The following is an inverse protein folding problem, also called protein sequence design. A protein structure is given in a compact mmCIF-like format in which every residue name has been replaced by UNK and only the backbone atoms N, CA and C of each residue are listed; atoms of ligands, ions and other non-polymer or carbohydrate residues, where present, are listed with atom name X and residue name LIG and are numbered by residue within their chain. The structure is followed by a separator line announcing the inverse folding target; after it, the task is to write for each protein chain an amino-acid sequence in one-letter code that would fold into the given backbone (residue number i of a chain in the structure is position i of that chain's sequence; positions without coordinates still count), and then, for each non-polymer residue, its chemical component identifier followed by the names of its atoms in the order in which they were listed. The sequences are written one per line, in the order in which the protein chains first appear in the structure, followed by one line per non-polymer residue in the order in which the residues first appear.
data_IF_735390132663
#
_entry.id   IF_735390132663
#
_cell.length_a   1.000
_cell.length_b   1.000
_cell.length_c   1.000
_cell.angle_alpha   90.00
_cell.angle_beta   90.00
_cell.angle_gamma   90.00
#
_symmetry.space_group_name_H-M   'P 1'
#
loop_
_entity.id
_entity.type
_entity.pdbx_description
1 polymer ?
#
# COMPACT_ATOMS: atom_id res chain seq x y z
N UNK A 1 21.18 -8.47 -2.70
CA UNK A 1 22.25 -9.28 -2.68
C UNK A 1 23.31 -8.06 -3.91
N UNK A 2 23.28 -7.97 -4.52
CA UNK A 2 23.97 -7.15 -5.50
C UNK A 2 24.54 -5.33 -4.58
N UNK A 3 23.49 -5.03 -4.30
CA UNK A 3 23.60 -3.70 -3.51
C UNK A 3 24.94 -3.97 -2.31
N UNK A 4 24.60 -5.00 -1.22
CA UNK A 4 25.88 -5.33 -0.41
C UNK A 4 27.31 -5.82 -0.97
N UNK A 5 27.21 -6.91 -2.10
CA UNK A 5 28.54 -6.89 -2.47
C UNK A 5 28.72 -5.56 -3.41
N UNK A 6 28.01 -4.94 -4.24
CA UNK A 6 28.97 -3.52 -4.28
C UNK A 6 29.72 -3.20 -2.69
N UNK A 7 28.68 -2.92 -1.58
CA UNK A 7 28.83 -1.97 -1.25
C UNK A 7 30.81 -2.02 -0.47
N UNK A 8 30.33 -3.88 0.08
CA UNK A 8 31.14 -4.99 0.24
C UNK A 8 32.83 -4.70 -0.49
N UNK A 9 32.69 -4.40 -1.63
CA UNK A 9 33.26 -4.37 -2.82
C UNK A 9 34.46 -2.53 -3.11
N UNK A 10 32.95 -2.21 -3.12
CA UNK A 10 33.84 -0.56 -3.17
C UNK A 10 34.72 -0.11 -1.67
N UNK A 11 34.33 -1.16 -0.42
CA UNK A 11 34.57 -0.99 1.01
C UNK A 11 36.29 -1.36 0.71
N UNK A 12 36.45 -2.67 0.43
CA UNK A 12 37.30 -3.39 -0.14
C UNK A 12 38.57 -2.61 -0.95
N UNK A 13 37.84 -2.25 -2.31
CA UNK A 13 38.66 -1.50 -3.33
C UNK A 13 39.23 -0.08 -2.46
N UNK A 14 38.34 0.71 -1.73
CA UNK A 14 38.74 1.73 -1.08
C UNK A 14 39.82 1.88 -0.39
N UNK A 15 40.24 0.51 0.35
CA UNK A 15 40.97 -0.18 1.28
C UNK A 15 42.61 -0.27 0.74
N UNK A 16 41.88 -1.61 -0.61
CA UNK A 16 43.02 -1.54 -1.67
C UNK A 16 43.99 -0.27 -2.47
N UNK A 17 43.42 0.40 -2.81
CA UNK A 17 43.82 1.86 -2.81
C UNK A 17 44.17 2.71 -2.48
N UNK A 18 44.17 2.10 -1.07
CA UNK A 18 45.41 3.08 -0.14
C UNK A 18 44.44 4.32 0.17
N UNK A 19 43.02 4.58 -0.35
CA UNK A 19 42.35 5.71 0.22
C UNK A 19 41.62 5.65 1.60
N UNK A 20 41.48 4.83 1.78
CA UNK A 20 41.43 4.17 3.52
C UNK A 20 42.15 3.95 4.38
N UNK A 21 42.92 4.14 4.97
CA UNK A 21 44.09 3.39 6.37
C UNK A 21 43.34 2.37 6.40
N UNK A 22 44.20 0.68 6.26
CA UNK A 22 44.01 -0.44 7.02
C UNK A 22 43.47 -0.31 8.40
N UNK A 23 44.84 0.39 9.11
CA UNK A 23 44.29 0.34 10.48
C UNK A 23 42.84 0.75 11.05
N UNK A 24 43.04 2.07 10.61
CA UNK A 24 41.45 2.27 10.89
C UNK A 24 40.39 2.01 9.99
N UNK A 25 40.51 1.05 9.02
CA UNK A 25 39.35 0.32 9.01
C UNK A 25 38.88 -0.64 9.20
N UNK A 26 39.61 -1.35 10.36
CA UNK A 26 39.94 -2.22 11.14
C UNK A 26 39.20 -1.90 12.51
N UNK A 27 39.59 -1.02 12.92
CA UNK A 27 39.38 0.32 13.71
C UNK A 27 38.04 0.85 13.88
N UNK A 28 37.47 1.15 12.64
CA UNK A 28 36.12 1.54 12.25
C UNK A 28 35.16 0.82 12.35
N UNK A 29 35.28 -0.86 11.63
CA UNK A 29 34.86 -1.75 11.09
C UNK A 29 34.18 -3.28 11.73
N UNK A 30 36.10 -3.77 12.24
CA UNK A 30 35.89 -4.82 12.51
C UNK A 30 35.72 -4.53 14.35
N UNK A 31 36.27 -3.76 15.15
CA UNK A 31 36.65 -3.66 16.34
C UNK A 31 35.30 -3.27 16.87
N UNK A 32 34.56 -2.77 16.38
CA UNK A 32 33.57 -2.37 17.29
C UNK A 32 32.39 -3.68 17.28
N UNK A 33 32.03 -4.24 16.35
CA UNK A 33 31.75 -5.48 16.23
C UNK A 33 32.30 -7.12 17.37
N UNK A 34 33.58 -7.02 17.33
CA UNK A 34 34.76 -7.75 18.03
C UNK A 34 34.45 -7.03 19.47
N UNK A 35 34.30 -6.14 19.67
CA UNK A 35 33.86 -5.43 21.29
C UNK A 35 32.38 -6.02 21.44
N UNK A 36 31.58 -6.06 20.90
CA UNK A 36 30.22 -6.33 20.85
C UNK A 36 29.57 -7.72 21.37
N UNK A 37 30.62 -8.87 20.53
CA UNK A 37 30.49 -9.72 20.90
C UNK A 37 31.67 -10.37 22.23
N UNK A 38 32.53 -9.91 22.46
CA UNK A 38 33.62 -9.98 23.27
C UNK A 38 32.73 -9.65 24.90
N UNK A 39 32.53 -8.18 25.04
CA UNK A 39 31.48 -7.68 25.99
C UNK A 39 29.89 -8.93 26.39
N UNK A 40 29.25 -9.50 25.60
CA UNK A 40 27.82 -9.88 25.72
C UNK A 40 28.54 -11.89 25.25
N UNK A 41 29.42 -12.12 24.95
CA UNK A 41 29.27 -13.53 24.49
C UNK A 41 28.62 -13.86 23.53
N UNK A 42 28.74 -14.72 22.36
CA UNK A 42 28.52 -14.94 21.31
C UNK A 42 26.88 -15.63 21.37
N UNK A 43 26.55 -16.45 22.12
CA UNK A 43 25.07 -16.72 22.55
C UNK A 43 24.02 -15.66 23.01
N UNK A 44 24.50 -14.31 23.71
CA UNK A 44 23.42 -13.27 24.51
C UNK A 44 23.55 -12.51 22.75
N UNK A 45 25.27 -12.16 22.57
CA UNK A 45 24.93 -11.15 20.93
C UNK A 45 24.12 -11.15 20.02
N UNK A 46 24.11 -12.60 19.75
CA UNK A 46 22.97 -13.47 18.48
C UNK A 46 21.73 -13.06 18.50
N UNK A 47 21.62 -13.39 20.28
CA UNK A 47 19.71 -13.59 20.94
C UNK A 47 19.70 -11.58 20.80
N UNK A 48 20.53 -10.85 21.32
CA UNK A 48 20.55 -9.32 21.14
C UNK A 48 20.02 -8.84 19.46
N UNK A 49 21.47 -9.59 18.88
CA UNK A 49 20.41 -8.85 17.09
C UNK A 49 19.55 -9.34 16.43
N UNK A 50 19.29 -11.01 16.97
CA UNK A 50 17.73 -11.53 16.61
C UNK A 50 16.65 -10.00 17.47
N UNK A 51 16.84 -9.70 18.68
CA UNK A 51 15.81 -8.78 19.17
C UNK A 51 15.85 -7.77 18.33
N UNK A 52 17.20 -6.75 18.12
CA UNK A 52 17.23 -5.62 17.37
C UNK A 52 16.72 -6.08 15.82
N UNK A 53 16.64 -7.03 15.42
CA UNK A 53 16.30 -7.22 13.93
C UNK A 53 14.88 -7.33 13.92
N UNK A 54 14.17 -7.53 14.60
CA UNK A 54 12.75 -8.20 14.93
C UNK A 54 11.63 -7.67 15.61
N UNK A 55 12.66 -6.52 16.01
CA UNK A 55 11.71 -5.68 16.98
C UNK A 55 10.49 -5.09 16.93
N UNK A 56 10.91 -4.45 15.31
CA UNK A 56 9.55 -3.47 14.80
C UNK A 56 8.99 -4.61 13.71
N UNK A 57 9.00 -5.76 13.66
CA UNK A 57 9.15 -6.49 12.27
C UNK A 57 7.19 -5.98 11.96
N UNK A 58 6.86 -6.43 13.22
CA UNK A 58 4.92 -6.17 13.29
C UNK A 58 4.56 -4.87 12.69
N UNK A 59 4.99 -3.64 12.97
CA UNK A 59 4.80 -2.55 12.89
C UNK A 59 5.11 -1.90 11.24
N UNK A 60 6.21 -2.17 10.84
CA UNK A 60 6.88 -1.63 9.96
C UNK A 60 6.31 -2.33 8.63
N UNK A 61 6.19 -3.60 8.54
CA UNK A 61 5.78 -4.56 7.72
C UNK A 61 3.76 -3.94 7.41
N UNK A 62 3.17 -3.88 8.38
CA UNK A 62 2.38 -3.01 8.69
C UNK A 62 2.20 -1.24 7.73
N UNK A 63 2.99 -0.96 8.01
CA UNK A 63 3.49 0.85 7.76
C UNK A 63 3.63 0.62 6.17
N UNK A 64 4.36 -0.14 5.75
CA UNK A 64 4.23 0.04 4.18
C UNK A 64 3.17 -0.27 3.49
N UNK A 65 1.83 -0.65 3.94
CA UNK A 65 1.08 -0.97 3.14
C UNK A 65 0.02 0.05 3.74
N UNK A 66 -0.46 0.70 5.11
CA UNK A 66 -0.91 1.53 5.25
C UNK A 66 -1.90 2.70 4.54
N UNK A 67 -0.83 3.55 3.24
CA UNK A 67 -1.69 4.13 2.17
C UNK A 67 -2.51 3.37 1.56
N UNK A 68 -1.58 2.56 1.15
CA UNK A 68 -2.64 1.83 -0.08
C UNK A 68 -4.07 0.91 0.97
N UNK A 69 -4.02 0.94 1.91
CA UNK A 69 -4.77 0.35 2.64
C UNK A 69 -5.91 0.78 2.90
N UNK A 70 -5.40 2.48 3.14
CA UNK A 70 -6.61 3.77 3.38
C UNK A 70 -7.22 4.12 1.83
N UNK A 71 -6.01 3.97 1.03
CA UNK A 71 -6.97 4.26 -0.35
C UNK A 71 -7.93 3.18 -0.55
N UNK A 72 -7.59 1.68 -0.68
CA UNK A 72 -8.72 0.99 -0.18
C UNK A 72 -9.59 0.63 0.06
N UNK A 73 -9.90 1.37 0.93
CA UNK A 73 -11.46 1.84 2.33
C UNK A 73 -11.84 2.94 1.34
N UNK A 74 -11.27 3.50 0.43
CA UNK A 74 -11.85 4.83 -0.15
C UNK A 74 -11.91 5.63 0.54
N UNK A 75 -10.96 6.22 1.13
CA UNK A 75 -10.54 7.47 2.12
C UNK A 75 -9.97 8.25 1.36
N UNK A 76 -10.53 9.85 1.52
CA UNK A 76 -9.91 10.55 0.11
C UNK A 76 -8.17 11.14 0.75
N UNK A 77 -7.14 11.54 -0.58
CA UNK A 77 -6.01 11.46 -0.46
C UNK A 77 -5.82 13.17 0.71
N UNK A 78 -6.26 13.77 1.09
CA UNK A 78 -6.59 14.61 2.23
C UNK A 78 -6.88 14.21 3.49
N UNK A 79 -8.16 13.19 3.75
CA UNK A 79 -8.14 13.02 5.08
C UNK A 79 -7.07 11.50 5.32
N UNK A 80 -6.55 11.36 4.31
CA UNK A 80 -5.44 10.53 5.17
C UNK A 80 -3.99 11.10 4.79
N UNK A 81 -3.64 12.09 4.33
CA UNK A 81 -2.46 13.61 4.53
C UNK A 81 -2.63 14.09 5.79
N UNK A 82 -4.20 14.62 6.51
CA UNK A 82 -4.36 14.86 7.47
C UNK A 82 -4.03 13.97 8.33
N UNK A 83 -4.60 12.50 8.49
CA UNK A 83 -4.81 11.85 9.61
C UNK A 83 -3.23 11.22 9.92
N UNK A 84 -2.34 11.32 8.67
CA UNK A 84 -0.78 10.41 8.60
C UNK A 84 0.01 11.25 9.53
N UNK A 85 -0.40 12.81 8.59
CA UNK A 85 0.92 14.22 8.60
C UNK A 85 0.56 14.98 9.99
N UNK A 86 -0.76 14.97 10.68
CA UNK A 86 -1.03 16.35 11.34
C UNK A 86 -1.35 15.31 12.69
N UNK A 87 -2.22 14.28 12.82
CA UNK A 87 -2.56 13.24 14.28
C UNK A 87 -1.42 12.46 14.31
N UNK A 88 -0.70 11.81 12.72
CA UNK A 88 0.18 10.61 13.22
C UNK A 88 1.73 11.49 13.79
N UNK A 89 1.65 12.10 13.18
CA UNK A 89 3.17 13.14 13.65
C UNK A 89 2.97 13.36 14.68
N UNK A 90 2.09 13.79 15.29
CA UNK A 90 2.02 14.50 17.01
C UNK A 90 2.39 13.54 17.74
N UNK A 91 1.26 12.26 17.32
CA UNK A 91 1.02 11.35 18.61
C UNK A 91 2.36 10.76 18.35
N UNK A 92 3.04 10.53 17.26
CA UNK A 92 4.31 10.11 17.53
C UNK A 92 5.25 10.70 18.36
N UNK A 93 5.31 11.59 18.05
CA UNK A 93 6.15 13.04 19.07
C UNK A 93 5.54 12.46 20.41
N UNK A 94 4.39 12.59 21.14
CA UNK A 94 3.84 12.30 22.45
C UNK A 94 4.49 10.72 22.72
N UNK A 95 4.05 9.62 21.99
CA UNK A 95 4.46 8.16 22.10
C UNK A 95 5.80 8.42 22.22
N UNK A 96 6.83 9.39 21.72
CA UNK A 96 8.60 9.40 21.79
C UNK A 96 8.39 9.68 23.20
N UNK A 97 8.20 11.07 23.46
CA UNK A 97 8.07 11.17 24.99
C UNK A 97 7.51 10.62 26.08
N UNK A 98 6.86 10.09 25.97
CA UNK A 98 6.19 9.37 27.11
C UNK A 98 7.47 8.13 26.94
N UNK A 99 7.34 7.27 26.05
CA UNK A 99 8.23 6.35 26.11
C UNK A 99 9.58 6.80 26.58
N UNK A 100 10.27 8.20 26.36
CA UNK A 100 11.76 8.27 26.80
C UNK A 100 11.75 8.61 28.39
N UNK A 101 10.09 9.08 28.76
CA UNK A 101 10.31 9.51 30.47
C UNK A 101 9.96 8.07 31.11
N UNK A 102 9.50 7.56 30.14
CA UNK A 102 9.88 5.87 31.32
C UNK A 102 10.14 5.12 31.22
N UNK A 103 11.50 5.26 29.94
CA UNK A 103 12.76 4.42 30.34
C UNK A 103 13.76 4.65 31.02
N UNK A 104 13.48 6.50 31.91
CA UNK A 104 14.03 6.76 33.00
C UNK A 104 13.62 6.31 34.34
N UNK A 105 12.25 5.49 34.10
CA UNK A 105 11.38 5.53 35.52
C UNK A 105 11.30 3.67 35.34
N UNK A 106 11.54 3.38 34.40
CA UNK A 106 10.97 1.28 34.41
C UNK A 106 12.00 0.64 33.95
N UNK A 107 12.45 -0.77 34.00
CA UNK A 107 13.25 -1.04 33.77
C UNK A 107 13.00 -1.37 32.26
N UNK A 108 14.11 -1.19 31.63
CA UNK A 108 14.05 -0.70 30.24
C UNK A 108 13.71 -1.92 28.91
N UNK A 109 13.96 -3.24 29.98
CA UNK A 109 13.00 -4.71 29.42
C UNK A 109 11.85 -4.77 29.44
N UNK A 110 11.18 -4.16 30.28
CA UNK A 110 9.97 -4.01 30.54
C UNK A 110 8.64 -3.13 29.77
N UNK A 111 9.82 -1.89 29.74
CA UNK A 111 9.27 -0.99 28.47
C UNK A 111 9.32 -1.43 27.52
N UNK A 112 10.50 -2.10 27.23
CA UNK A 112 10.31 -2.92 25.38
C UNK A 112 9.28 -3.87 25.22
N UNK A 113 8.89 -4.98 26.21
CA UNK A 113 7.46 -5.80 26.44
C UNK A 113 6.19 -4.97 25.92
N UNK A 114 6.51 -3.41 27.25
CA UNK A 114 4.93 -2.84 26.94
C UNK A 114 5.02 -2.39 25.45
N UNK A 115 6.02 -2.13 25.05
CA UNK A 115 6.04 -1.13 23.60
C UNK A 115 5.83 -2.62 22.54
N UNK A 116 5.93 -3.57 22.52
CA UNK A 116 6.04 -4.42 22.00
C UNK A 116 4.94 -5.30 21.45
N UNK A 117 4.11 -5.16 23.00
CA UNK A 117 2.69 -5.25 23.23
C UNK A 117 1.64 -4.25 21.90
N UNK A 118 1.93 -3.17 22.69
CA UNK A 118 1.04 -1.99 22.16
C UNK A 118 1.37 -2.08 20.61
N UNK A 119 2.78 -2.15 19.84
CA UNK A 119 3.06 -1.68 18.64
C UNK A 119 2.37 -2.95 17.78
N UNK A 120 1.94 -4.16 18.56
CA UNK A 120 1.46 -5.15 17.66
C UNK A 120 0.00 -5.60 18.23
N UNK A 121 -0.40 -5.03 18.99
CA UNK A 121 -2.01 -4.62 19.07
C UNK A 121 -2.55 -4.05 17.95
N UNK A 122 -2.16 -2.86 18.22
CA UNK A 122 -2.64 -1.71 17.32
C UNK A 122 -2.96 -2.43 15.80
N UNK A 123 -2.46 -3.38 15.14
CA UNK A 123 -2.80 -3.51 13.87
C UNK A 123 -4.04 -4.53 13.73
N UNK A 124 -4.87 -4.16 15.15
CA UNK A 124 -6.32 -5.31 15.48
C UNK A 124 -7.20 -3.92 15.03
N UNK A 125 -6.99 -3.16 15.36
CA UNK A 125 -7.84 -1.86 15.26
C UNK A 125 -8.11 -1.55 13.29
N UNK A 126 -6.56 -1.93 12.74
CA UNK A 126 -7.02 -1.92 11.23
C UNK A 126 -8.28 -2.98 10.92
N UNK A 127 -8.64 -3.96 11.85
CA UNK A 127 -9.34 -4.84 11.42
C UNK A 127 -10.48 -4.43 11.53
N UNK A 128 -10.76 -3.62 13.26
CA UNK A 128 -11.89 -2.70 13.62
C UNK A 128 -12.49 -1.71 12.40
N UNK A 129 -11.39 -1.08 11.51
CA UNK A 129 -11.52 -0.58 10.91
C UNK A 129 -12.34 -1.09 9.25
N UNK A 130 -11.84 -2.15 8.58
CA UNK A 130 -12.86 -3.15 7.99
C UNK A 130 -13.87 -3.06 8.39
N UNK A 131 -14.11 -3.34 9.96
CA UNK A 131 -15.08 -4.18 9.91
C UNK A 131 -16.48 -2.44 9.97
N UNK A 132 -15.49 -1.64 9.98
CA UNK A 132 -16.90 -0.30 9.96
C UNK A 132 -17.59 0.08 9.22
N UNK A 133 -17.04 -0.83 8.08
CA UNK A 133 -17.93 -0.40 6.88
C UNK A 133 -19.23 -1.50 6.66
N UNK A 134 -20.35 -1.27 5.99
CA UNK A 134 -21.24 -2.47 5.90
C UNK A 134 -21.04 -3.20 5.34
N UNK A 135 -21.30 -5.31 5.86
CA UNK A 135 -21.07 -6.09 4.85
C UNK A 135 -21.76 -5.83 3.49
N UNK A 136 -21.34 -6.42 2.55
CA UNK A 136 -21.70 -6.58 1.05
C UNK A 136 -22.29 -7.63 1.20
N UNK A 137 -23.25 -7.91 0.08
CA UNK A 137 -23.99 -9.38 -0.74
C UNK A 137 -23.04 -9.73 -1.57
N UNK A 138 -23.41 -10.45 -2.60
CA UNK A 138 -22.61 -11.21 -3.47
C UNK A 138 -22.95 -10.04 -4.89
N UNK A 139 -21.71 -10.09 -5.50
CA UNK A 139 -22.04 -9.02 -6.81
C UNK A 139 -22.55 -10.04 -7.98
N UNK A 140 -23.61 -8.97 -8.40
CA UNK A 140 -23.72 -9.93 -9.93
C UNK A 140 -23.22 -9.86 -10.98
N UNK A 141 -22.36 -10.38 -11.90
CA UNK A 141 -22.04 -9.82 -13.21
C UNK A 141 -22.68 -10.49 -14.20
N UNK A 142 -23.52 -10.03 -14.83
CA UNK A 142 -23.77 -9.97 -16.43
C UNK A 142 -23.40 -10.09 -17.70
N UNK A 143 -22.98 -10.74 -18.19
CA UNK A 143 -22.05 -10.97 -19.66
C UNK A 143 -23.01 -11.81 -20.54
N UNK A 144 -23.52 -10.73 -21.85
CA UNK A 144 -24.85 -11.34 -22.51
C UNK A 144 -26.18 -11.74 -21.66
N UNK A 145 -26.29 -13.11 -22.16
CA UNK A 145 -27.12 -13.87 -21.61
C UNK A 145 -27.33 -14.72 -19.96
N UNK A 146 -25.28 -14.44 -19.39
CA UNK A 146 -24.86 -15.84 -18.43
C UNK A 146 -25.27 -14.37 -17.61
N UNK A 147 -25.16 -15.35 -16.40
CA UNK A 147 -24.63 -14.18 -14.51
C UNK A 147 -24.47 -15.19 -13.81
N UNK A 148 -23.62 -14.52 -13.64
CA UNK A 148 -22.19 -14.93 -12.36
C UNK A 148 -22.48 -14.01 -11.17
N UNK A 149 -22.07 -14.80 -10.27
CA UNK A 149 -21.92 -14.11 -9.00
C UNK A 149 -20.81 -14.58 -8.10
N UNK A 150 -19.91 -13.12 -7.81
CA UNK A 150 -18.83 -13.39 -6.96
C UNK A 150 -19.11 -12.39 -5.73
N UNK A 151 -18.25 -13.32 -4.55
CA UNK A 151 -18.24 -12.69 -3.28
C UNK A 151 -16.85 -11.62 -3.16
N UNK A 152 -17.49 -10.18 -3.35
CA UNK A 152 -16.33 -9.25 -2.92
C UNK A 152 -15.34 -9.48 -1.67
N UNK A 153 -14.07 -8.75 -1.65
CA UNK A 153 -13.19 -8.93 -0.32
C UNK A 153 -13.92 -7.64 0.08
N UNK A 154 -13.31 -7.64 1.75
CA UNK A 154 -13.71 -6.96 2.80
C UNK A 154 -13.50 -5.46 2.42
N UNK A 155 -12.20 -5.28 1.28
CA UNK A 155 -12.96 -3.80 1.07
C UNK A 155 -13.50 -3.37 -0.36
N UNK A 156 -13.89 -4.68 -0.81
CA UNK A 156 -14.97 -4.66 -2.04
C UNK A 156 -14.55 -4.69 -3.46
N UNK A 157 -13.08 -5.20 -3.29
CA UNK A 157 -12.24 -5.78 -4.44
C UNK A 157 -13.16 -7.49 -5.09
N UNK A 158 -12.86 -7.50 -5.85
CA UNK A 158 -13.82 -8.79 -6.68
C UNK A 158 -13.49 -8.87 -7.85
N UNK A 159 -12.83 -9.99 -8.24
CA UNK A 159 -12.32 -11.24 -9.47
C UNK A 159 -13.61 -12.43 -10.21
N UNK A 160 -13.88 -12.47 -11.00
CA UNK A 160 -14.21 -13.37 -11.89
C UNK A 160 -13.99 -13.75 -12.91
N UNK A 161 -13.38 -15.24 -13.15
CA UNK A 161 -13.00 -15.58 -14.23
C UNK A 161 -14.44 -16.14 -15.34
N UNK A 162 -14.46 -15.54 -16.52
CA UNK A 162 -15.80 -15.93 -17.24
C UNK A 162 -15.13 -16.59 -19.13
N UNK A 163 -15.94 -17.25 -18.97
CA UNK A 163 -15.45 -18.00 -20.57
C UNK A 163 -15.41 -17.11 -21.51
N UNK A 164 -14.24 -17.39 -22.65
CA UNK A 164 -14.46 -15.92 -23.83
C UNK A 164 -15.47 -15.78 -24.40
N UNK A 165 -17.02 -17.41 -24.52
CA UNK A 165 -17.43 -17.53 -25.37
C UNK A 165 -19.07 -17.27 -24.28
N UNK A 166 -19.09 -16.60 -23.86
CA UNK A 166 -20.05 -15.87 -22.71
C UNK A 166 -20.08 -14.34 -23.35
N UNK A 167 -19.17 -13.94 -24.19
CA UNK A 167 -19.05 -12.34 -24.60
C UNK A 167 -19.52 -12.46 -26.19
N UNK A 168 -19.52 -13.82 -26.77
CA UNK A 168 -20.53 -13.84 -28.20
C UNK A 168 -21.57 -12.94 -28.21
N UNK A 169 -21.66 -11.56 -29.01
CA UNK A 169 -22.66 -10.89 -29.65
C UNK A 169 -23.35 -10.00 -28.48
N UNK A 170 -22.17 -9.69 -27.30
CA UNK A 170 -22.19 -8.80 -26.30
C UNK A 170 -21.56 -7.66 -26.86
N UNK A 171 -22.07 -6.57 -25.92
CA UNK A 171 -21.84 -5.30 -26.11
C UNK A 171 -20.97 -4.47 -24.79
N UNK A 172 -21.82 -4.80 -23.63
CA UNK A 172 -21.18 -4.14 -22.47
C UNK A 172 -21.36 -5.45 -21.31
N UNK A 173 -21.12 -5.25 -20.33
CA UNK A 173 -20.71 -6.22 -18.99
C UNK A 173 -21.71 -5.16 -18.07
N UNK A 174 -22.49 -5.89 -17.03
CA UNK A 174 -23.56 -4.99 -16.37
C UNK A 174 -23.45 -5.31 -14.63
N UNK A 175 -22.99 -4.90 -14.20
CA UNK A 175 -22.13 -5.19 -12.93
C UNK A 175 -23.46 -4.49 -11.59
N UNK A 176 -24.22 -5.19 -10.36
CA UNK A 176 -24.81 -5.16 -9.71
C UNK A 176 -24.34 -5.35 -8.43
N UNK A 177 -24.28 -4.39 -7.25
CA UNK A 177 -23.61 -4.74 -6.23
C UNK A 177 -25.16 -4.19 -5.19
N UNK A 178 -25.26 -4.82 -3.87
CA UNK A 178 -26.01 -4.60 -2.67
C UNK A 178 -25.33 -4.31 -1.30
N UNK A 179 -25.62 -3.63 -0.49
CA UNK A 179 -25.19 -4.52 0.88
C UNK A 179 -25.85 -5.73 1.21
N UNK A 180 -25.49 -6.15 2.20
CA UNK A 180 -26.46 -7.58 2.75
C UNK A 180 -27.45 -7.12 3.82
N UNK A 181 -27.55 -5.79 4.28
CA UNK A 181 -28.67 -5.03 4.86
C UNK A 181 -29.29 -4.43 3.62
N UNK A 182 -31.01 -4.81 3.34
CA UNK A 182 -31.66 -4.39 2.13
C UNK A 182 -31.97 -2.75 2.52
N UNK A 183 -31.37 -2.33 3.04
CA UNK A 183 -31.84 -0.66 3.92
C UNK A 183 -31.26 0.44 2.67
N UNK A 184 -29.94 0.08 2.29
CA UNK A 184 -30.02 0.74 0.73
C UNK A 184 -30.52 -0.14 -0.62
N UNK A 185 -30.42 0.54 -1.85
CA UNK A 185 -31.10 0.03 -2.98
C UNK A 185 -29.76 -0.41 -3.79
N UNK A 186 -30.08 -1.10 -3.96
CA UNK A 186 -28.57 -1.76 -5.40
C UNK A 186 -28.44 -0.94 -6.05
N UNK A 187 -26.96 -1.11 -6.62
CA UNK A 187 -26.49 -0.39 -7.59
C UNK A 187 -26.03 -1.34 -8.57
N UNK A 188 -26.39 -0.58 -10.20
CA UNK A 188 -25.80 -0.93 -11.41
C UNK A 188 -25.11 -0.31 -12.28
N UNK A 189 -23.93 -0.80 -12.76
CA UNK A 189 -22.92 0.19 -13.60
C UNK A 189 -23.17 -0.79 -14.79
N UNK A 190 -22.57 -0.13 -15.95
CA UNK A 190 -22.32 -1.16 -17.08
C UNK A 190 -20.98 -0.71 -17.84
N UNK A 191 -21.17 -1.51 -18.04
CA UNK A 191 -19.37 -0.80 -19.13
C UNK A 191 -19.17 -1.63 -20.29
N UNK A 192 -18.78 -0.91 -21.32
CA UNK A 192 -18.73 -1.48 -22.69
C UNK A 192 -17.62 -2.51 -22.99
N UNK A 193 -17.80 -3.05 -24.18
CA UNK A 193 -16.45 -3.86 -24.34
C UNK A 193 -16.23 -3.84 -26.44
N UNK A 194 -14.62 -4.02 -26.16
CA UNK A 194 -14.34 -3.90 -27.61
C UNK A 194 -14.40 -5.83 -28.06
N UNK A 195 -15.41 -6.25 -28.99
CA UNK A 195 -15.20 -7.12 -29.49
C UNK A 195 -14.99 -7.47 -30.83
N UNK A 196 -14.71 -8.92 -31.50
CA UNK A 196 -14.31 -9.03 -32.92
C UNK A 196 -15.64 -7.94 -33.90
N UNK A 197 -17.20 -7.78 -33.23
CA UNK A 197 -17.81 -6.92 -33.73
C UNK A 197 -17.98 -5.93 -33.89
N UNK A 198 -16.77 -5.17 -33.02
CA UNK A 198 -16.62 -3.83 -32.40
C UNK A 198 -14.78 -3.18 -33.56
N UNK A 199 -14.31 -4.31 -34.31
CA UNK A 199 -13.34 -4.44 -35.17
C UNK A 199 -13.63 -3.09 -36.16
N UNK A 200 -14.81 -2.03 -36.22
CA UNK A 200 -15.07 -0.87 -36.92
C UNK A 200 -14.75 0.35 -36.06
N UNK A 201 -14.70 0.46 -35.12
CA UNK A 201 -14.11 1.12 -34.16
C UNK A 201 -13.10 0.84 -32.67
N UNK A 202 -11.82 0.51 -33.52
CA UNK A 202 -10.68 0.10 -32.88
C UNK A 202 -10.78 1.26 -31.26
N UNK A 203 -11.11 2.04 -31.27
CA UNK A 203 -10.82 3.13 -30.36
C UNK A 203 -12.91 3.77 -29.42
N UNK A 204 -12.34 3.51 -28.38
CA UNK A 204 -13.61 3.89 -27.39
C UNK A 204 -13.01 4.61 -26.11
N UNK A 205 -13.77 5.85 -25.01
CA UNK A 205 -13.54 6.11 -24.07
C UNK A 205 -14.25 5.32 -23.16
N UNK A 206 -13.68 5.06 -22.13
CA UNK A 206 -14.74 4.27 -21.02
C UNK A 206 -15.50 5.19 -20.40
N UNK A 207 -16.87 5.10 -19.25
CA UNK A 207 -17.17 5.98 -18.75
C UNK A 207 -16.90 6.63 -17.83
N UNK A 208 -17.07 7.82 -17.63
CA UNK A 208 -16.33 9.04 -17.12
C UNK A 208 -16.65 8.55 -15.24
N UNK A 209 -15.83 7.89 -14.79
CA UNK A 209 -16.19 7.81 -13.40
C UNK A 209 -17.46 6.80 -13.46
N UNK A 210 -16.96 6.19 -14.08
CA UNK A 210 -17.93 4.55 -14.50
C UNK A 210 -19.47 4.70 -14.40
N UNK A 211 -20.04 6.01 -14.72
CA UNK A 211 -21.60 6.38 -14.75
C UNK A 211 -21.82 7.96 -15.66
N UNK A 212 -20.67 8.54 -16.63
CA UNK A 212 -20.94 9.47 -17.18
C UNK A 212 -21.08 10.83 -16.61
N UNK A 213 -21.09 10.86 -15.34
CA UNK A 213 -21.69 11.99 -14.38
C UNK A 213 -20.15 12.67 -13.96
N UNK A 214 -20.38 13.35 -14.07
CA UNK A 214 -18.85 14.47 -13.07
C UNK A 214 -19.64 15.31 -12.19
N UNK A 215 -18.98 15.23 -11.13
CA UNK A 215 -20.04 16.04 -9.86
C UNK A 215 -19.30 17.38 -9.68
N UNK A 216 -19.88 18.19 -9.42
CA UNK A 216 -19.16 19.17 -8.50
C UNK A 216 -18.42 19.34 -7.53
N UNK A 217 -18.63 18.54 -6.55
CA UNK A 217 -17.71 18.22 -5.32
C UNK A 217 -15.82 17.62 -5.81
N UNK A 218 -16.37 16.82 -7.32
CA UNK A 218 -14.99 16.89 -7.68
C UNK A 218 -13.78 17.42 -8.13
N UNK A 219 -14.68 19.14 -8.14
CA UNK A 219 -13.57 19.99 -8.74
C UNK A 219 -12.30 20.54 -7.81
N UNK A 220 -11.58 19.70 -7.11
CA UNK A 220 -10.84 20.00 -6.46
C UNK A 220 -9.96 18.58 -7.23
N UNK A 221 -8.97 18.61 -7.88
CA UNK A 221 -8.03 17.35 -8.60
C UNK A 221 -8.00 17.12 -9.96
N UNK A 222 -7.49 15.83 -10.58
CA UNK A 222 -7.51 15.36 -11.95
C UNK A 222 -8.70 14.09 -11.97
N UNK A 223 -9.63 13.74 -12.78
CA UNK A 223 -10.01 12.83 -12.79
C UNK A 223 -9.56 12.24 -14.50
N UNK A 224 -9.35 11.03 -14.16
CA UNK A 224 -8.59 9.93 -15.05
C UNK A 224 -9.88 9.28 -15.67
N UNK A 225 -9.96 10.38 -17.13
CA UNK A 225 -10.49 9.29 -18.13
C UNK A 225 -9.47 8.30 -18.82
N UNK A 226 -10.15 7.29 -18.83
CA UNK A 226 -9.75 6.10 -19.47
C UNK A 226 -10.02 5.58 -21.03
N UNK A 227 -9.85 5.04 -21.56
CA UNK A 227 -10.18 4.74 -22.92
C UNK A 227 -9.81 3.34 -23.20
N UNK A 228 -9.67 2.75 -24.78
CA UNK A 228 -9.25 1.66 -25.08
C UNK A 228 -9.48 1.52 -26.65
N UNK A 229 -8.02 1.28 -26.49
CA UNK A 229 -7.57 0.83 -28.01
C UNK A 229 -6.90 -0.56 -28.39
N UNK A 230 -7.94 -1.14 -29.38
CA UNK A 230 -7.43 -2.27 -29.66
C UNK A 230 -7.40 -2.53 -31.72
N UNK A 231 -6.11 -2.75 -31.79
CA UNK A 231 -5.04 -2.14 -33.25
C UNK A 231 -4.25 -2.67 -33.55
N UNK A 232 -3.32 -2.52 -35.04
CA UNK A 232 -1.78 -2.44 -34.94
C UNK A 232 -1.28 -1.44 -33.96
N UNK A 233 -0.34 -2.01 -33.16
CA UNK A 233 0.69 -1.61 -32.25
C UNK A 233 1.00 -0.17 -33.18
N UNK A 234 0.20 0.77 -32.09
CA UNK A 234 1.32 2.38 -32.50
C UNK A 234 2.58 2.07 -32.69
N UNK A 235 2.94 2.57 -33.75
CA UNK A 235 4.57 3.45 -33.83
C UNK A 235 4.81 4.49 -32.84
N UNK A 236 6.26 4.32 -33.00
CA UNK A 236 6.95 5.40 -31.92
C UNK A 236 6.30 7.17 -32.05
N UNK A 237 5.41 7.24 -33.43
CA UNK A 237 5.55 8.69 -33.70
C UNK A 237 4.36 9.11 -33.57
N UNK A 238 3.17 7.97 -33.51
CA UNK A 238 1.91 8.05 -33.22
C UNK A 238 1.55 8.19 -31.67
N UNK A 239 0.63 8.74 -31.50
CA UNK A 239 0.23 9.29 -30.15
C UNK A 239 -1.41 9.22 -29.62
N UNK A 240 -1.79 8.59 -28.35
CA UNK A 240 -3.53 8.69 -28.29
C UNK A 240 -3.40 10.24 -27.55
N UNK A 241 -4.36 11.16 -28.11
CA UNK A 241 -5.05 12.52 -27.96
C UNK A 241 -6.45 12.70 -27.29
N UNK A 242 -6.80 12.66 -25.88
CA UNK A 242 -8.30 12.73 -26.00
C UNK A 242 -8.43 14.79 -25.74
N UNK A 243 -9.25 15.10 -26.21
CA UNK A 243 -9.46 16.37 -26.44
C UNK A 243 -10.90 16.76 -25.87
N UNK A 244 -10.61 18.18 -25.29
CA UNK A 244 -11.85 18.88 -24.48
C UNK A 244 -11.77 20.69 -25.19
N UNK A 245 -13.06 20.61 -25.84
CA UNK A 245 -13.46 22.06 -26.27
C UNK A 245 -12.25 22.74 -26.27
N UNK A 246 -11.47 21.55 -27.69
CA UNK A 246 -9.89 22.02 -28.20
C UNK A 246 -9.15 21.93 -27.66
N UNK A 247 -8.83 22.07 -26.16
CA UNK A 247 -7.80 21.43 -25.85
C UNK A 247 -7.50 19.75 -25.21
N UNK A 248 -6.05 19.97 -25.90
CA UNK A 248 -5.37 18.39 -25.96
C UNK A 248 -4.92 17.68 -24.55
N UNK A 249 -4.96 16.64 -24.10
CA UNK A 249 -4.57 15.95 -23.12
C UNK A 249 -3.84 14.73 -23.90
N UNK A 250 -2.47 14.40 -23.55
CA UNK A 250 -1.61 13.26 -24.39
C UNK A 250 -2.19 12.02 -22.93
N UNK A 251 -2.74 11.17 -23.93
CA UNK A 251 -2.73 9.59 -23.36
C UNK A 251 -1.66 8.30 -23.63
N UNK A 252 -1.27 8.16 -22.58
CA UNK A 252 -0.74 7.52 -21.96
C UNK A 252 -1.20 5.72 -22.17
N UNK A 253 -0.55 4.79 -22.75
CA UNK A 253 -1.06 3.05 -22.35
C UNK A 253 -0.66 2.88 -21.08
N UNK A 254 -1.47 2.52 -20.50
CA UNK A 254 -1.71 2.14 -18.59
C UNK A 254 -1.35 0.91 -18.76
N UNK A 255 -1.20 0.03 -19.93
CA UNK A 255 -1.00 -1.75 -19.77
C UNK A 255 -1.02 -2.16 -20.94
N UNK A 256 -0.53 -3.70 -20.99
CA UNK A 256 -0.37 -4.38 -22.51
C UNK A 256 -2.05 -4.86 -23.11
N UNK A 257 -3.01 -4.24 -22.19
CA UNK A 257 -4.37 -4.79 -22.31
C UNK A 257 -5.01 -3.81 -23.64
N UNK A 258 -4.36 -2.68 -23.78
CA UNK A 258 -4.88 -1.91 -24.63
C UNK A 258 -5.66 -0.54 -24.12
N UNK A 259 -5.25 -0.75 -22.79
CA UNK A 259 -6.06 0.64 -21.70
C UNK A 259 -4.92 2.22 -21.77
N UNK A 260 -5.76 3.20 -22.26
CA UNK A 260 -4.74 4.12 -22.04
C UNK A 260 -5.89 5.00 -21.31
N UNK A 261 -4.92 6.13 -20.64
CA UNK A 261 -5.32 6.96 -19.69
C UNK A 261 -5.16 8.17 -19.64
N UNK A 262 -5.73 9.48 -19.82
CA UNK A 262 -5.00 10.78 -19.57
C UNK A 262 -6.15 11.49 -18.28
N UNK A 263 -5.04 11.89 -17.37
CA UNK A 263 -5.60 12.95 -16.38
C UNK A 263 -5.97 14.30 -16.77
N UNK A 264 -7.25 14.68 -16.76
CA UNK A 264 -8.06 15.97 -16.86
C UNK A 264 -8.44 16.58 -15.41
N UNK A 265 -8.47 17.65 -15.15
CA UNK A 265 -8.42 18.62 -13.76
C UNK A 265 -10.27 18.40 -13.95
N UNK A 266 -10.58 18.60 -13.26
CA UNK A 266 -11.98 18.25 -12.54
C UNK A 266 -12.85 19.32 -13.01
N UNK A 267 -12.45 20.76 -12.93
CA UNK A 267 -12.66 22.31 -13.09
C UNK A 267 -13.07 21.93 -14.73
N UNK A 268 -11.95 21.70 -15.69
CA UNK A 268 -11.97 22.07 -16.62
C UNK A 268 -13.73 20.80 -17.25
N UNK A 269 -13.44 19.84 -17.06
CA UNK A 269 -14.88 18.37 -17.06
C UNK A 269 -15.86 19.81 -16.70
N UNK A 270 -16.26 20.39 -15.59
CA UNK A 270 -17.18 21.05 -15.05
C UNK A 270 -17.31 22.50 -16.14
N UNK A 271 -16.69 23.06 -16.37
CA UNK A 271 -16.77 23.92 -17.05
C UNK A 271 -16.99 23.92 -18.55
N UNK A 272 -16.53 22.59 -19.41
CA UNK A 272 -16.56 22.31 -20.23
C UNK A 272 -18.15 22.82 -21.38
N UNK A 273 -18.63 23.72 -22.55
CA UNK A 273 -19.49 23.68 -22.98
C UNK A 273 -19.78 22.60 -23.91
N UNK A 274 -18.88 21.97 -24.41
CA UNK A 274 -19.33 21.12 -25.49
C UNK A 274 -20.10 19.48 -24.43
N UNK A 275 -19.65 19.35 -23.57
CA UNK A 275 -19.51 18.27 -22.31
C UNK A 275 -19.04 16.89 -23.16
N UNK A 276 -18.38 16.71 -24.08
CA UNK A 276 -17.97 15.84 -25.16
C UNK A 276 -16.99 15.89 -25.02
N UNK A 277 -15.68 14.58 -24.73
CA UNK A 277 -14.72 14.24 -25.20
C UNK A 277 -14.22 13.66 -25.79
N UNK A 278 -13.26 14.11 -26.76
CA UNK A 278 -13.01 13.26 -27.86
C UNK A 278 -11.89 12.81 -27.76
N UNK A 279 -11.58 11.34 -28.83
CA UNK A 279 -10.25 11.00 -28.60
C UNK A 279 -9.72 10.76 -29.92
N UNK A 280 -8.55 11.11 -30.51
CA UNK A 280 -8.45 10.37 -31.54
C UNK A 280 -6.51 9.63 -31.39
N UNK A 281 -6.09 8.70 -32.55
CA UNK A 281 -4.62 8.45 -32.64
C UNK A 281 -4.52 9.36 -33.57
N UNK A 282 -3.00 10.25 -33.34
CA UNK A 282 -2.52 10.64 -34.17
C UNK A 282 -1.39 10.43 -34.61
N UNK A 283 -0.61 11.16 -36.05
CA UNK A 283 0.35 10.55 -35.93
C UNK A 283 0.95 11.89 -37.13
N UNK A 284 1.83 13.05 -35.99
CA UNK A 284 2.19 14.29 -36.72
C UNK A 284 0.82 15.12 -36.40
N UNK A 285 0.20 15.44 -36.97
CA UNK A 285 -1.15 16.41 -37.19
C UNK A 285 -1.76 15.55 -37.82
N UNK A 286 -1.83 14.26 -38.56
CA UNK A 286 -3.04 13.67 -38.71
C UNK A 286 -3.95 12.40 -38.09
N UNK A 287 -5.12 12.75 -38.31
CA UNK A 287 -6.00 11.46 -37.46
C UNK A 287 -6.23 10.99 -38.14
N UNK A 288 -5.80 9.63 -37.55
CA UNK A 288 -6.32 8.30 -38.50
C UNK A 288 -7.66 7.68 -37.62
N UNK A 289 -7.64 8.14 -36.37
CA UNK A 289 -8.69 7.14 -35.68
C UNK A 289 -9.68 8.79 -35.08
N UNK A 290 -10.68 8.16 -34.78
CA UNK A 290 -11.25 9.55 -33.72
C UNK A 290 -12.82 8.11 -33.09
N UNK A 291 -13.10 8.89 -31.89
CA UNK A 291 -14.14 8.69 -31.43
C UNK A 291 -14.08 9.63 -30.25
N UNK A 292 -15.69 10.11 -29.89
CA UNK A 292 -16.08 10.52 -29.20
C UNK A 292 -16.97 9.88 -28.01
N UNK A 293 -17.41 11.08 -26.98
CA UNK A 293 -18.28 9.97 -25.37
C UNK A 293 -19.01 11.57 -24.89
N UNK A 294 -19.79 11.32 -25.00
CA UNK A 294 -20.56 12.69 -24.10
C UNK A 294 -20.27 12.04 -22.71
N UNK A 295 -20.73 12.95 -21.76
CA UNK A 295 -20.66 12.59 -20.27
C UNK A 295 -21.45 14.51 -19.79
N UNK A 296 -22.23 13.97 -18.18
CA UNK A 296 -22.75 15.08 -17.65
C UNK A 296 -22.60 15.74 -16.45
N UNK A 297 -22.46 16.78 -16.29
CA UNK A 297 -22.24 17.95 -15.37
C UNK A 297 -23.66 17.40 -14.30
N UNK A 298 -23.11 16.48 -13.19
CA UNK A 298 -24.57 16.73 -11.59
C UNK A 298 -24.01 17.71 -11.35
N UNK A 299 -25.12 18.64 -10.68
CA UNK A 299 -25.14 19.37 -9.37
C UNK A 299 -25.74 19.00 -7.80
N UNK A 300 -26.39 17.47 -8.40
CA UNK A 300 -26.56 16.64 -7.31
C UNK A 300 -25.03 16.66 -6.72
N UNK A 301 -25.29 16.31 -5.26
CA UNK A 301 -24.25 15.91 -4.71
C UNK A 301 -24.11 14.51 -4.18
N UNK A 302 -24.00 13.61 -5.05
CA UNK A 302 -23.93 12.11 -5.13
C UNK A 302 -22.96 12.37 -3.38
N UNK A 303 -24.10 12.31 -2.37
CA UNK A 303 -23.10 12.26 -0.93
C UNK A 303 -21.85 10.94 -0.94
N UNK A 304 -20.52 11.65 -0.31
CA UNK A 304 -19.59 10.34 -0.34
C UNK A 304 -19.95 9.17 0.04
N UNK A 305 -21.01 9.25 0.83
CA UNK A 305 -21.92 8.02 1.56
C UNK A 305 -22.37 7.21 0.81
N UNK A 306 -23.10 6.94 -0.86
CA UNK A 306 -23.85 5.96 -1.29
C UNK A 306 -22.96 4.61 -2.11
N UNK A 307 -23.53 3.66 -1.72
CA UNK A 307 -22.89 1.93 -2.06
C UNK A 307 -22.68 3.09 -3.88
N UNK A 308 -21.33 2.53 -4.42
CA UNK A 308 -21.49 2.43 -6.09
C UNK A 308 -19.92 0.89 -6.35
N UNK A 309 -20.13 0.40 -7.52
CA UNK A 309 -19.53 -0.19 -8.27
C UNK A 309 -18.65 0.03 -9.35
N UNK A 310 -17.77 0.08 -9.56
CA UNK A 310 -16.67 0.45 -10.38
C UNK A 310 -16.33 -1.19 -11.25
N UNK A 311 -15.72 -0.94 -12.44
CA UNK A 311 -15.82 -2.20 -13.19
C UNK A 311 -14.37 -1.75 -13.88
N UNK A 312 -13.76 -2.55 -13.89
CA UNK A 312 -11.83 -2.39 -14.21
C UNK A 312 -11.98 -2.62 -15.98
N UNK A 313 -11.36 -1.77 -16.73
CA UNK A 313 -11.37 -1.96 -18.24
C UNK A 313 -11.23 -4.05 -18.68
N UNK A 314 -12.40 -4.18 -19.35
CA UNK A 314 -11.64 -5.10 -19.98
C UNK A 314 -11.29 -5.57 -21.24
N UNK A 315 -9.79 -5.86 -21.42
CA UNK A 315 -8.80 -6.01 -22.51
C UNK A 315 -9.95 -6.32 -23.77
N UNK A 316 -9.82 -5.95 -24.89
CA UNK A 316 -10.40 -7.04 -26.27
C UNK A 316 -10.03 -8.27 -25.91
N UNK A 317 -11.59 -8.91 -26.38
CA UNK A 317 -12.33 -10.10 -26.08
C UNK A 317 -12.38 -10.72 -27.29
N UNK A 318 -11.19 -11.90 -27.93
CA UNK A 318 -11.75 -12.61 -28.80
C UNK A 318 -12.80 -13.75 -28.36
N UNK A 319 -13.87 -13.90 -28.26
CA UNK A 319 -15.16 -14.87 -27.95
C UNK A 319 -14.38 -16.52 -28.43
N UNK A 320 -13.79 -16.19 -29.23
CA UNK A 320 -13.26 -17.90 -29.80
C UNK A 320 -12.19 -18.36 -29.59
N UNK A 321 -11.42 -17.54 -28.56
CA UNK A 321 -10.13 -18.02 -28.17
C UNK A 321 -10.23 -19.16 -27.12
N UNK A 322 -11.22 -19.49 -26.43
CA UNK A 322 -11.74 -20.43 -25.74
C UNK A 322 -10.71 -20.43 -24.16
N UNK A 323 -9.80 -19.10 -24.27
CA UNK A 323 -9.57 -18.75 -22.77
C UNK A 323 -10.06 -18.05 -21.86
N UNK A 324 -10.47 -18.21 -20.61
CA UNK A 324 -10.98 -17.25 -19.57
C UNK A 324 -10.78 -15.68 -19.67
N UNK A 325 -11.69 -14.97 -19.16
CA UNK A 325 -11.41 -13.61 -19.63
C UNK A 325 -11.53 -13.04 -17.75
N UNK A 326 -10.24 -12.79 -17.22
CA UNK A 326 -10.83 -11.69 -15.84
C UNK A 326 -11.83 -11.12 -15.86
N UNK A 327 -12.47 -10.51 -15.25
CA UNK A 327 -13.26 -9.36 -15.21
C UNK A 327 -13.11 -9.07 -13.44
N UNK A 328 -13.25 -7.99 -13.22
CA UNK A 328 -12.91 -7.43 -12.00
C UNK A 328 -13.14 -6.22 -11.83
N UNK A 329 -13.70 -5.65 -10.54
CA UNK A 329 -13.72 -4.33 -10.50
C UNK A 329 -13.95 -4.51 -8.52
N UNK A 330 -14.76 -2.86 -7.90
CA UNK A 330 -14.75 -2.52 -6.75
C UNK A 330 -15.41 -2.22 -6.69
N UNK A 331 -16.58 -2.74 -5.17
CA UNK A 331 -17.46 -1.98 -4.99
C UNK A 331 -17.17 -0.72 -3.58
N UNK A 332 -17.56 0.37 -4.24
CA UNK A 332 -17.00 1.42 -3.34
C UNK A 332 -18.28 1.25 -2.05
N UNK A 333 -17.61 1.46 -0.54
CA UNK A 333 -18.51 2.18 -0.06
C UNK A 333 -17.96 2.76 1.17
N UNK A 334 -18.61 3.80 2.07
CA UNK A 334 -17.89 4.02 3.29
C UNK A 334 -17.77 3.60 4.14
N UNK A 335 -16.48 3.84 4.77
CA UNK A 335 -16.26 3.39 6.07
C UNK A 335 -16.12 4.28 7.30
N UNK A 336 -15.72 4.67 8.52
CA UNK A 336 -15.81 5.36 9.68
C UNK A 336 -14.23 5.84 9.25
N UNK A 337 -14.14 7.55 9.22
CA UNK A 337 -13.44 8.07 9.81
C UNK A 337 -12.75 8.57 10.99
N UNK A 338 -14.10 8.63 11.96
CA UNK A 338 -13.37 8.75 13.04
C UNK A 338 -12.82 7.32 13.35
N UNK A 339 -13.09 6.53 12.93
CA UNK A 339 -12.34 5.43 13.25
C UNK A 339 -11.02 4.94 12.60
N UNK A 340 -10.94 5.89 11.69
CA UNK A 340 -9.29 5.97 10.53
C UNK A 340 -8.42 7.12 11.74
N UNK A 341 -8.95 8.20 12.26
CA UNK A 341 -8.51 8.95 13.08
C UNK A 341 -7.68 7.89 14.46
N UNK A 342 -8.87 7.54 14.58
CA UNK A 342 -8.50 7.03 16.14
C UNK A 342 -7.31 6.25 15.91
N UNK A 343 -7.23 4.77 15.17
CA UNK A 343 -6.67 3.83 14.59
C UNK A 343 -5.24 4.54 14.21
N UNK A 344 -5.16 5.63 13.47
CA UNK A 344 -3.96 6.43 13.29
C UNK A 344 -3.02 6.82 15.03
N UNK A 345 -4.30 7.54 15.57
CA UNK A 345 -3.30 8.28 16.43
C UNK A 345 -3.30 7.20 17.54
N UNK A 346 -4.21 5.97 17.90
CA UNK A 346 -3.24 4.78 18.87
C UNK A 346 -2.11 4.80 18.22
N UNK A 347 -2.08 3.85 16.93
CA UNK A 347 -1.19 3.01 16.56
C UNK A 347 0.56 4.34 16.04
N UNK A 348 0.78 5.31 15.87
CA UNK A 348 1.37 6.11 15.92
C UNK A 348 2.11 6.85 17.84
N UNK A 349 0.98 7.16 18.54
CA UNK A 349 1.55 6.90 19.92
C UNK A 349 1.87 5.48 20.36
N UNK A 350 1.99 4.25 19.95
CA UNK A 350 2.47 3.24 20.11
C UNK A 350 3.70 3.06 19.50
N UNK A 351 3.24 3.29 18.31
CA UNK A 351 5.14 2.99 17.63
C UNK A 351 6.15 4.28 18.22
N UNK A 352 6.03 5.93 18.51
CA UNK A 352 6.47 6.22 18.92
C UNK A 352 7.01 5.91 20.34
N UNK A 353 6.40 5.31 21.27
CA UNK A 353 6.41 4.92 22.50
C UNK A 353 7.78 3.67 22.72
N UNK A 354 7.10 2.63 21.55
CA UNK A 354 8.03 1.90 21.62
C UNK A 354 9.36 1.92 20.49
N UNK A 355 9.53 2.98 19.79
CA UNK A 355 10.41 3.37 19.16
C UNK A 355 11.41 4.02 20.71
N UNK A 356 11.03 4.94 21.17
CA UNK A 356 11.83 5.32 22.48
C UNK A 356 12.40 4.83 23.03
N UNK A 357 11.73 3.71 23.74
CA UNK A 357 12.12 2.46 24.51
C UNK A 357 13.19 1.36 23.72
N UNK A 358 13.22 1.57 22.56
CA UNK A 358 14.33 0.76 21.62
C UNK A 358 15.39 1.59 21.54
N UNK A 359 15.46 2.95 21.11
CA UNK A 359 16.50 3.90 21.31
C UNK A 359 17.27 3.80 22.50
N UNK A 360 16.49 3.83 23.72
CA UNK A 360 17.30 3.52 24.68
C UNK A 360 17.99 2.55 25.15
N UNK A 361 17.45 1.39 24.72
CA UNK A 361 17.91 0.09 24.78
C UNK A 361 18.45 -0.17 23.51
N UNK A 362 18.97 0.51 22.47
CA UNK A 362 20.03 0.56 21.60
C UNK A 362 21.15 1.06 22.11
N UNK A 363 20.96 2.27 22.76
CA UNK A 363 21.90 3.11 24.06
C UNK A 363 22.56 1.95 24.85
N UNK A 364 21.98 1.89 25.41
CA UNK A 364 22.40 0.62 27.01
C UNK A 364 23.09 -0.69 26.36
N UNK A 365 23.40 -0.89 25.21
CA UNK A 365 24.17 -1.87 24.40
C UNK A 365 25.54 -1.23 24.02
N UNK A 366 25.44 0.08 23.16
CA UNK A 366 26.45 0.32 22.93
C UNK A 366 28.04 0.74 23.91
N UNK A 367 28.93 0.53 23.09
CA UNK A 367 30.06 0.86 24.53
C UNK A 367 30.78 1.88 23.94
N UNK A 368 30.91 2.63 25.32
CA UNK A 368 31.03 3.96 24.74
C UNK A 368 32.63 4.41 23.61
N UNK A 369 33.36 3.21 23.26
CA UNK A 369 34.58 3.78 22.71
C UNK A 369 34.02 3.90 21.34
N UNK A 370 32.89 2.95 21.11
CA UNK A 370 32.52 2.69 19.38
C UNK A 370 30.82 3.39 19.04
N UNK A 371 30.54 3.78 20.42
CA UNK A 371 28.65 4.20 20.16
C UNK A 371 28.39 4.76 18.61
N UNK A 372 28.90 5.50 17.94
CA UNK A 372 28.40 6.14 16.77
C UNK A 372 28.27 4.73 15.91
N UNK A 373 28.91 4.11 15.41
CA UNK A 373 28.87 3.01 14.90
C UNK A 373 28.64 1.87 15.27
N UNK A 374 28.39 1.15 16.11
CA UNK A 374 27.41 0.13 17.31
C UNK A 374 25.88 0.04 17.03
N UNK A 375 25.82 2.23 17.05
CA UNK A 375 24.25 2.57 16.82
C UNK A 375 23.92 2.80 15.16
N UNK A 376 24.64 3.08 14.45
CA UNK A 376 24.35 2.92 13.05
C UNK A 376 24.55 1.20 12.94
N UNK A 377 25.22 0.71 13.30
CA UNK A 377 24.75 -1.02 12.68
C UNK A 377 23.69 -1.55 13.15
N UNK A 378 23.23 -1.44 15.01
CA UNK A 378 22.01 -1.82 15.29
C UNK A 378 20.33 -1.26 14.82
N UNK A 379 20.79 0.26 14.42
CA UNK A 379 19.64 1.33 13.59
C UNK A 379 19.61 0.70 12.09
N UNK A 380 20.61 0.11 11.60
CA UNK A 380 20.46 -0.24 9.86
C UNK A 380 19.96 -1.65 10.45
N UNK A 381 20.34 -2.64 11.41
CA UNK A 381 19.62 -3.88 11.49
C UNK A 381 18.65 -3.86 11.51
N UNK A 382 17.89 -2.79 12.38
CA UNK A 382 16.30 -3.01 13.10
C UNK A 382 15.99 -2.54 11.80
N UNK A 383 16.29 -1.89 10.81
CA UNK A 383 14.97 -1.75 9.41
C UNK A 383 15.01 -2.81 8.58
N UNK A 384 16.09 -3.63 8.43
CA UNK A 384 16.56 -4.46 7.53
C UNK A 384 15.53 -5.05 7.30
N UNK A 385 15.43 -6.68 7.87
CA UNK A 385 14.44 -7.72 7.81
C UNK A 385 12.94 -6.99 7.35
N UNK A 386 12.54 -5.98 8.61
CA UNK A 386 10.87 -5.92 8.03
C UNK A 386 10.81 -5.23 6.99
N UNK A 387 12.12 -4.17 6.65
CA UNK A 387 12.04 -3.82 5.15
C UNK A 387 11.95 -4.43 4.15
N UNK A 388 12.70 -5.45 3.76
CA UNK A 388 12.73 -6.78 3.07
C UNK A 388 11.48 -7.31 3.04
N UNK A 389 10.76 -7.56 4.57
CA UNK A 389 9.79 -8.86 4.42
C UNK A 389 8.20 -7.62 3.66
N UNK A 390 8.32 -6.27 4.31
CA UNK A 390 7.13 -5.30 3.66
C UNK A 390 7.04 -4.71 2.50
N UNK A 391 8.01 -5.37 1.68
CA UNK A 391 7.96 -5.26 0.08
C UNK A 391 7.06 -6.53 -0.48
N UNK A 392 6.82 -7.31 0.25
CA UNK A 392 5.79 -8.57 -0.27
C UNK A 392 4.91 -7.78 0.01
N UNK A 393 4.35 -6.81 1.19
CA UNK A 393 2.54 -6.90 2.28
C UNK A 393 1.62 -6.53 0.66
N UNK A 394 2.34 -6.08 -0.35
CA UNK A 394 1.00 -5.63 -1.22
C UNK A 394 0.50 -7.01 -1.71
N UNK A 395 1.82 -7.96 -2.01
CA UNK A 395 0.93 -9.68 -2.56
C UNK A 395 0.83 -10.08 -1.76
N UNK A 396 0.77 -10.39 -0.50
CA UNK A 396 0.67 -11.01 0.50
C UNK A 396 -1.07 -11.18 1.06
N UNK A 397 -1.42 -9.23 1.05
CA UNK A 397 -3.00 -8.69 0.65
C UNK A 397 -3.26 -9.03 -0.03
N UNK A 398 -2.97 -8.93 -1.60
CA UNK A 398 -3.81 -9.52 -2.66
C UNK A 398 -4.12 -10.78 -2.49
N UNK A 399 -3.48 -11.86 -1.88
CA UNK A 399 -3.98 -13.05 -1.79
C UNK A 399 -4.59 -13.75 -0.52
N UNK A 400 -4.32 -12.93 0.73
CA UNK A 400 -5.04 -13.50 2.18
C UNK A 400 -6.58 -12.22 2.62
N UNK A 401 -5.94 -10.88 1.72
CA UNK A 401 -7.18 -9.78 2.25
C UNK A 401 -6.45 -9.47 3.39
N UNK A 402 -7.01 -8.12 3.71
CA UNK A 402 -6.26 -7.01 4.80
C UNK A 402 -6.97 -7.61 5.93
N UNK A 403 -8.12 -8.26 6.75
CA UNK A 403 -8.00 -9.11 7.76
C UNK A 403 -7.03 -9.45 8.27
N UNK A 404 -6.75 -10.47 7.30
CA UNK A 404 -5.95 -11.68 7.80
C UNK A 404 -4.29 -11.01 7.68
N UNK A 405 -4.22 -10.14 6.54
CA UNK A 405 -2.69 -9.85 6.96
C UNK A 405 -2.38 -8.99 8.48
N UNK A 406 -3.13 -8.47 8.95
CA UNK A 406 -2.93 -7.37 10.25
C UNK A 406 -3.22 -8.39 11.34
N UNK A 407 -3.97 -9.59 11.41
CA UNK A 407 -3.94 -10.44 12.15
C UNK A 407 -2.62 -11.26 12.09
N UNK A 408 -2.16 -11.75 11.22
CA UNK A 408 -0.43 -12.36 10.58
C UNK A 408 0.20 -11.26 11.44
N UNK A 409 0.27 -10.01 11.05
CA UNK A 409 1.19 -8.62 11.72
C UNK A 409 0.90 -8.55 13.06
N UNK A 410 -0.03 -8.80 13.61
CA UNK A 410 -0.22 -9.19 15.45
C UNK A 410 0.22 -10.55 15.99
N UNK A 411 -0.05 -11.66 14.80
CA UNK A 411 0.57 -12.42 15.69
C UNK A 411 2.02 -12.90 15.59
N UNK A 412 2.80 -12.28 14.56
CA UNK A 412 4.17 -12.09 14.77
C UNK A 412 4.84 -11.40 15.69
N UNK A 413 3.62 -10.52 16.38
CA UNK A 413 4.66 -10.06 18.10
C UNK A 413 4.68 -10.94 19.09
N UNK A 414 3.90 -11.77 19.08
CA UNK A 414 4.05 -12.84 19.92
C UNK A 414 5.57 -13.50 20.19
N UNK A 415 6.36 -14.18 19.28
CA UNK A 415 7.95 -14.74 19.08
C UNK A 415 8.51 -13.51 19.45
N UNK A 416 7.89 -12.31 19.17
CA UNK A 416 8.84 -11.03 19.45
C UNK A 416 9.22 -11.18 21.20
N UNK A 417 7.56 -10.75 22.31
CA UNK A 417 7.54 -10.83 23.00
C UNK A 417 8.20 -12.22 23.93
N UNK A 418 8.26 -13.17 23.15
CA UNK A 418 9.02 -14.19 24.01
C UNK A 418 10.71 -13.96 24.16
N UNK A 419 11.12 -13.12 23.12
CA UNK A 419 12.45 -12.84 22.85
C UNK A 419 12.80 -12.11 23.41
N UNK A 420 11.89 -11.05 23.67
CA UNK A 420 12.18 -9.59 24.36
C UNK A 420 12.35 -10.17 26.26
N UNK A 421 11.35 -11.10 26.41
CA UNK A 421 11.42 -12.12 27.92
C UNK A 421 12.70 -12.66 27.72
N UNK A 422 13.71 -13.25 26.97
CA UNK A 422 14.41 -14.25 26.97
C UNK A 422 15.58 -13.58 27.18
N UNK A 423 15.92 -12.60 26.29
CA UNK A 423 16.49 -11.57 26.26
C UNK A 423 16.90 -10.61 27.67
N UNK A 424 15.99 -10.47 27.98
CA UNK A 424 15.39 -9.98 29.84
C UNK A 424 16.34 -10.84 30.51
N UNK A 425 15.85 -12.12 30.74
CA UNK A 425 16.27 -13.18 30.96
C UNK A 425 18.24 -13.34 31.54
N UNK A 426 18.93 -13.43 30.19
CA UNK A 426 19.85 -13.54 30.01
C UNK A 426 20.86 -12.73 30.21
N UNK A 427 20.36 -11.08 29.69
CA UNK A 427 21.04 -10.11 30.31
C UNK A 427 20.99 -9.80 31.83
N UNK A 428 20.29 -10.04 32.50
CA UNK A 428 20.27 -10.27 34.26
C UNK A 428 21.03 -11.55 34.43
N UNK A 429 21.50 -12.63 33.98
CA UNK A 429 22.49 -13.58 34.00
C UNK A 429 23.63 -13.18 33.95
N UNK A 430 24.01 -12.62 32.54
CA UNK A 430 25.07 -12.02 32.16
C UNK A 430 25.67 -10.85 33.56
N UNK A 431 24.76 -9.53 33.61
CA UNK A 431 24.71 -8.69 35.10
C UNK A 431 25.16 -9.66 35.88
N UNK A 432 24.40 -10.79 36.67
CA UNK A 432 25.18 -11.17 37.76
C UNK A 432 26.45 -11.68 37.86
N UNK A 433 27.02 -12.42 37.26
CA UNK A 433 27.77 -13.28 36.51
C UNK A 433 29.22 -12.39 36.47
N UNK A 434 28.96 -11.29 35.98
CA UNK A 434 30.46 -10.20 35.88
C UNK A 434 30.25 -9.59 36.94
N UNK A 435 29.12 -9.07 37.98
CA UNK A 435 29.32 -8.76 39.45
C UNK A 435 29.92 -9.85 40.48
N UNK A 436 29.99 -11.31 40.05
CA UNK A 436 30.52 -12.62 41.07
C UNK A 436 32.04 -11.82 40.79
N UNK A 437 32.25 -12.32 39.08
CA UNK A 437 33.79 -11.95 38.33
C UNK A 437 34.24 -10.54 39.21
N UNK A 438 34.14 -9.67 39.61
CA UNK A 438 34.50 -8.30 40.14
C UNK A 438 34.85 -7.99 41.64
N UNK A 439 34.08 -9.04 42.35
CA UNK A 439 34.21 -9.39 43.59
C UNK A 439 35.18 -10.24 43.94
N UNK A 440 35.43 -11.01 43.20
CA UNK A 440 36.42 -11.77 43.82
C UNK A 440 37.96 -10.99 43.22
#
# INVERSE_FOLDING_TARGET
LTATAAAIFVGYLLVKIGVVNQQMAKETWIAPILDFFKRYGVKLALVLLLLIGFFRISDIIAGVISNVFYQDLNFSKEQIAEAVKIYGVLFSLVGGFLGGLLAQRINIMKLMFVGAVLASSTNLIFIGLVKSGQPLDMVDVKVGEHSYQVKPDEVGLWKLEVPSSAFSGTKQIEVKAAYASNDVAPVTRTQPLLTTESAKSPLQILPVMGNDQVSLKDGEGSVVVRGQYFGKALTPTQKIIISLDGQNFDAKMTDQKGVFSAAIDAKKLVASTSKELNVAVMDGEQKILSASHPYAVSSNQKAASELDVNIEPVAYIDPLSGQPVEVSGKVIKPYSSLWLYFAIIVDNLASGLAGAAFIAFLSSLTSVSFTAVQYAIFSSLMTLTPKLLGGYSGTIVSNIGYPKFFLMTTLIGIPILILVVWVGKLLRDHQTHESEKAGE
#
